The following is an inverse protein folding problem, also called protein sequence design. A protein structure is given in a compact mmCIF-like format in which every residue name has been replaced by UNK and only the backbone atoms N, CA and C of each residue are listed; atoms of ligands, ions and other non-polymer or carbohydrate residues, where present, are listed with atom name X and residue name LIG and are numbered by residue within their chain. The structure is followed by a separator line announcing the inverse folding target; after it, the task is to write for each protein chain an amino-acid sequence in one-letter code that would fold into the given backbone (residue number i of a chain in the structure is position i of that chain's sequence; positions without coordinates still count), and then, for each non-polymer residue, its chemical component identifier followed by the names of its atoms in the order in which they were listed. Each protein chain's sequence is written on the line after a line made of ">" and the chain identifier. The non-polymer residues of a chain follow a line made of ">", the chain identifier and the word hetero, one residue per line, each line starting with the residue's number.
data_IF_148509061541
#
_entry.id   IF_148509061541
#
_cell.length_a   1.000
_cell.length_b   1.000
_cell.length_c   1.000
_cell.angle_alpha   90.00
_cell.angle_beta   90.00
_cell.angle_gamma   90.00
#
_symmetry.space_group_name_H-M   'P 1'
#
loop_
_entity.id
_entity.type
_entity.pdbx_description
1 polymer ?
#
# COMPACT_ATOMS: atom_id res chain seq x y z
N UNK A 1 30.01 -25.15 19.25
CA UNK A 1 29.13 -25.31 17.40
C UNK A 1 28.69 -23.79 17.80
N UNK A 2 29.43 -22.39 16.59
CA UNK A 2 28.57 -21.85 16.35
C UNK A 2 27.29 -21.55 15.52
N UNK A 3 26.55 -21.63 16.45
CA UNK A 3 25.18 -20.98 15.37
C UNK A 3 24.90 -20.24 15.03
N UNK A 4 25.44 -20.00 13.73
CA UNK A 4 25.12 -19.30 12.30
C UNK A 4 23.35 -19.10 12.52
N UNK A 5 22.89 -18.11 12.90
CA UNK A 5 21.78 -17.74 12.53
C UNK A 5 21.92 -17.85 11.32
N UNK A 6 21.15 -18.45 10.12
CA UNK A 6 20.94 -18.50 8.93
C UNK A 6 20.55 -16.62 8.72
N UNK A 7 20.60 -15.63 8.03
CA UNK A 7 20.03 -14.66 7.80
C UNK A 7 19.72 -14.70 6.75
N UNK A 8 18.10 -14.15 6.75
CA UNK A 8 17.36 -14.66 5.53
C UNK A 8 17.96 -13.40 4.11
N UNK A 9 18.60 -14.70 3.21
CA UNK A 9 18.63 -13.56 2.15
C UNK A 9 17.52 -13.11 1.34
N UNK A 10 17.87 -11.82 1.17
CA UNK A 10 16.55 -10.41 0.73
C UNK A 10 17.01 -10.08 -0.71
N UNK A 11 16.21 -10.20 -1.36
CA UNK A 11 16.42 -10.07 -2.98
C UNK A 11 15.47 -9.21 -3.65
N UNK A 12 15.66 -7.81 -4.04
CA UNK A 12 14.62 -6.99 -4.35
C UNK A 12 14.96 -7.11 -5.97
N UNK A 13 14.12 -7.32 -6.81
CA UNK A 13 13.83 -7.45 -8.16
C UNK A 13 12.74 -6.29 -8.40
N UNK A 14 13.67 -4.88 -8.86
CA UNK A 14 12.95 -3.94 -9.43
C UNK A 14 13.15 -3.49 -10.63
N UNK A 15 11.90 -4.06 -11.28
CA UNK A 15 11.77 -4.49 -12.83
C UNK A 15 10.74 -3.81 -13.06
N UNK A 16 10.17 -3.13 -14.37
CA UNK A 16 8.89 -2.12 -14.53
C UNK A 16 7.80 -3.24 -14.18
N UNK A 17 7.04 -2.71 -14.69
CA UNK A 17 5.19 -3.58 -14.40
C UNK A 17 4.99 -4.21 -16.10
N UNK A 18 4.69 -5.34 -16.49
CA UNK A 18 4.31 -5.75 -17.74
C UNK A 18 5.86 -6.57 -18.20
N UNK A 19 6.93 -5.95 -17.25
CA UNK A 19 7.98 -6.85 -18.28
C UNK A 19 8.49 -8.14 -17.84
N UNK A 20 7.63 -9.08 -17.50
CA UNK A 20 7.51 -10.25 -16.95
C UNK A 20 8.18 -10.86 -15.40
N UNK A 21 8.35 -9.63 -14.86
CA UNK A 21 8.59 -9.93 -12.84
C UNK A 21 8.09 -11.39 -12.71
N UNK A 22 6.45 -11.38 -13.01
CA UNK A 22 5.72 -12.72 -12.07
C UNK A 22 6.54 -14.10 -12.89
N UNK A 23 5.96 -13.56 -14.61
CA UNK A 23 6.14 -15.10 -14.75
C UNK A 23 8.16 -15.46 -14.93
N UNK A 24 8.98 -14.71 -14.79
CA UNK A 24 10.30 -15.39 -14.36
C UNK A 24 10.18 -15.65 -13.17
N UNK A 25 9.66 -15.35 -12.17
CA UNK A 25 9.40 -16.08 -10.48
C UNK A 25 8.58 -17.20 -10.52
N UNK A 26 7.92 -17.19 -11.72
CA UNK A 26 6.79 -18.58 -11.35
C UNK A 26 8.12 -19.50 -12.22
N UNK A 27 8.52 -19.11 -13.11
CA UNK A 27 9.74 -20.25 -13.73
C UNK A 27 10.80 -20.70 -12.72
N UNK A 28 11.52 -19.70 -11.86
CA UNK A 28 12.34 -19.94 -11.11
C UNK A 28 11.55 -21.02 -9.72
N UNK A 29 10.78 -20.92 -9.09
CA UNK A 29 9.89 -21.31 -8.55
C UNK A 29 9.20 -22.71 -8.74
N UNK A 30 8.99 -23.13 -10.09
CA UNK A 30 8.88 -24.24 -10.87
C UNK A 30 10.11 -24.88 -10.70
N UNK A 31 10.98 -24.41 -11.11
CA UNK A 31 12.19 -25.03 -11.38
C UNK A 31 12.76 -25.64 -10.07
N UNK A 32 12.97 -24.80 -8.89
CA UNK A 32 13.03 -25.12 -8.18
C UNK A 32 12.55 -26.41 -7.03
N UNK A 33 11.08 -26.21 -7.36
CA UNK A 33 10.21 -27.53 -6.69
C UNK A 33 10.35 -28.73 -7.44
N UNK A 34 10.40 -28.48 -8.87
CA UNK A 34 10.70 -29.68 -9.55
C UNK A 34 12.43 -30.44 -9.14
N UNK A 35 13.34 -29.88 -8.99
CA UNK A 35 14.71 -30.08 -8.57
C UNK A 35 14.79 -30.45 -7.04
N UNK A 36 14.02 -30.24 -6.15
CA UNK A 36 13.94 -30.44 -4.79
C UNK A 36 12.59 -30.07 -4.18
N UNK A 37 11.61 -31.13 -3.88
CA UNK A 37 10.25 -31.40 -3.42
C UNK A 37 10.27 -30.67 -2.16
N UNK A 38 11.28 -30.63 -1.38
CA UNK A 38 11.30 -30.00 0.02
C UNK A 38 11.38 -28.29 0.02
N UNK A 39 11.40 -27.87 -1.38
CA UNK A 39 11.38 -26.51 -1.62
C UNK A 39 9.79 -25.64 -1.23
N UNK A 40 9.17 -24.76 -0.39
CA UNK A 40 8.07 -24.31 0.15
C UNK A 40 8.02 -22.91 -0.22
N UNK A 41 7.30 -22.08 -0.85
CA UNK A 41 7.05 -21.09 -1.65
C UNK A 41 5.85 -20.28 -0.39
N UNK A 42 5.69 -19.82 -0.04
CA UNK A 42 4.54 -18.21 0.28
C UNK A 42 4.79 -16.88 -0.73
N UNK A 43 3.75 -17.48 -1.63
CA UNK A 43 3.49 -16.37 -2.59
C UNK A 43 2.53 -15.00 -1.69
N UNK A 44 3.18 -14.06 -1.42
CA UNK A 44 2.07 -12.60 -1.41
C UNK A 44 1.77 -11.59 -2.14
N UNK A 45 0.69 -11.59 -2.78
CA UNK A 45 -0.37 -11.29 -3.86
C UNK A 45 -0.62 -10.02 -3.16
N UNK A 46 -1.12 -8.58 -4.15
CA UNK A 46 -1.91 -7.58 -3.35
C UNK A 46 -3.49 -7.69 -3.59
N UNK A 47 -3.83 -8.52 -4.41
CA UNK A 47 -5.74 -8.47 -4.28
C UNK A 47 -6.04 -9.85 -4.79
N UNK A 48 -6.99 -10.49 -4.64
CA UNK A 48 -7.78 -11.72 -4.59
C UNK A 48 -7.95 -11.98 -6.12
N UNK A 49 -7.66 -11.09 -6.93
CA UNK A 49 -7.91 -11.28 -8.60
C UNK A 49 -6.55 -11.73 -8.86
N UNK A 50 -5.00 -11.20 -8.21
CA UNK A 50 -4.35 -11.70 -8.29
C UNK A 50 -3.72 -13.56 -7.67
N UNK A 51 -4.28 -13.85 -6.70
CA UNK A 51 -4.50 -15.00 -6.15
C UNK A 51 -5.19 -16.00 -7.49
N UNK A 52 -5.86 -15.83 -7.97
CA UNK A 52 -6.40 -16.34 -9.16
C UNK A 52 -5.43 -16.64 -10.64
N UNK A 53 -5.02 -15.58 -10.50
CA UNK A 53 -3.55 -15.50 -11.34
C UNK A 53 -2.71 -16.46 -11.24
N UNK A 54 -2.62 -16.65 -10.29
CA UNK A 54 -1.08 -17.22 -9.40
C UNK A 54 -1.31 -18.89 -9.85
N UNK A 55 -3.21 -19.20 -8.89
CA UNK A 55 -3.77 -20.67 -9.65
C UNK A 55 -3.41 -21.11 -10.59
N UNK A 56 -4.01 -19.87 -11.56
CA UNK A 56 -4.35 -20.61 -13.23
C UNK A 56 -2.91 -21.01 -13.56
N UNK A 57 -1.76 -20.38 -13.30
CA UNK A 57 -0.22 -20.34 -13.61
C UNK A 57 0.52 -21.34 -13.45
N UNK A 58 0.15 -21.65 -11.37
CA UNK A 58 1.28 -22.65 -10.50
C UNK A 58 0.36 -23.76 -10.65
N UNK A 59 -1.28 -23.81 -10.77
CA UNK A 59 -1.93 -25.07 -10.43
C UNK A 59 -1.58 -25.88 -9.35
N UNK A 60 -1.88 -27.07 -9.13
CA UNK A 60 -1.61 -27.80 -8.41
C UNK A 60 -0.96 -27.77 -7.26
N UNK A 61 0.34 -26.72 -7.80
CA UNK A 61 1.32 -26.59 -7.04
C UNK A 61 1.43 -25.91 -5.73
N UNK A 62 0.35 -24.68 -5.79
CA UNK A 62 -0.01 -23.58 -4.66
C UNK A 62 -1.38 -23.72 -4.30
N UNK A 63 -1.54 -23.74 -2.72
CA UNK A 63 -2.91 -23.68 -2.44
C UNK A 63 -3.19 -22.08 -1.41
N UNK A 64 -4.65 -21.68 -1.82
CA UNK A 64 -5.42 -20.30 -1.21
C UNK A 64 -5.88 -20.92 0.12
N UNK A 65 -5.24 -20.45 1.33
CA UNK A 65 -5.86 -20.25 2.38
C UNK A 65 -7.73 -20.10 2.47
N UNK A 66 -8.32 -20.58 2.99
CA UNK A 66 -9.61 -20.62 2.95
C UNK A 66 -10.39 -20.77 4.25
N UNK A 67 -11.78 -19.79 4.72
CA UNK A 67 -12.24 -19.85 5.53
C UNK A 67 -13.72 -20.98 5.65
N UNK A 68 -13.00 -21.62 4.87
CA UNK A 68 -14.24 -23.10 5.14
C UNK A 68 -13.38 -24.11 5.82
N UNK A 69 -14.43 -24.35 7.22
CA UNK A 69 -14.04 -25.15 8.39
C UNK A 69 -13.16 -24.57 9.56
N UNK A 70 -13.11 -23.36 9.64
CA UNK A 70 -12.13 -22.68 10.49
C UNK A 70 -12.02 -21.04 9.87
N UNK A 71 -10.85 -20.23 10.97
CA UNK A 71 -10.56 -19.18 10.53
C UNK A 71 -9.45 -19.54 9.21
N UNK A 72 -9.43 -18.59 8.39
CA UNK A 72 -8.11 -17.93 7.57
C UNK A 72 -6.83 -18.47 8.53
N UNK A 73 -6.68 -17.86 9.44
CA UNK A 73 -5.58 -18.21 10.05
C UNK A 73 -4.92 -19.27 10.25
N UNK A 74 -5.78 -20.06 11.20
CA UNK A 74 -6.26 -21.84 11.15
C UNK A 74 -5.48 -22.39 9.71
N UNK A 75 -6.38 -21.95 8.99
CA UNK A 75 -5.89 -22.40 7.54
C UNK A 75 -4.85 -22.53 6.95
N UNK A 76 -4.00 -21.26 7.25
CA UNK A 76 -3.02 -20.75 7.01
C UNK A 76 -1.89 -21.93 7.65
N UNK A 77 -2.01 -21.31 9.05
CA UNK A 77 -1.34 -22.42 10.02
C UNK A 77 -0.88 -24.09 9.58
N UNK A 78 -2.24 -24.56 9.39
CA UNK A 78 -2.62 -26.16 8.96
C UNK A 78 -1.40 -26.14 7.68
N UNK A 79 -1.83 -25.16 7.04
CA UNK A 79 -1.33 -25.24 5.66
C UNK A 79 0.56 -25.39 5.04
N UNK A 80 0.83 -24.79 6.04
CA UNK A 80 2.23 -24.53 6.60
C UNK A 80 2.81 -25.47 7.20
N UNK A 81 2.06 -25.87 8.69
CA UNK A 81 2.97 -27.33 9.37
C UNK A 81 2.55 -28.45 8.22
N UNK A 82 1.66 -28.61 6.64
CA UNK A 82 1.78 -29.77 6.04
C UNK A 82 2.37 -29.51 5.49
N UNK A 83 3.57 -28.21 5.19
CA UNK A 83 4.89 -27.99 3.79
C UNK A 83 4.38 -27.65 2.60
N UNK A 84 2.91 -27.16 2.51
CA UNK A 84 2.40 -26.91 1.57
C UNK A 84 2.77 -25.50 0.52
N UNK A 85 2.84 -25.27 -0.32
CA UNK A 85 2.66 -24.00 -1.29
C UNK A 85 1.95 -23.21 -1.01
N UNK A 86 2.07 -22.23 -0.12
CA UNK A 86 0.78 -20.95 -0.37
C UNK A 86 0.48 -19.60 -1.06
N UNK A 87 -0.68 -19.33 -1.63
CA UNK A 87 -0.76 -18.19 -2.16
C UNK A 87 -2.17 -17.13 -1.52
N UNK A 88 -1.76 -16.02 -1.13
CA UNK A 88 -2.30 -15.26 -0.19
C UNK A 88 -2.25 -13.78 -0.32
N UNK A 89 -3.13 -13.00 0.17
CA UNK A 89 -2.78 -12.19 -0.10
C UNK A 89 -1.95 -10.88 1.49
N UNK A 90 -1.60 -9.25 1.17
CA UNK A 90 -1.51 -8.77 2.58
C UNK A 90 -1.92 -8.89 3.91
N UNK A 91 -3.07 -9.49 3.69
CA UNK A 91 -3.64 -10.19 5.39
C UNK A 91 -2.89 -11.05 6.30
N UNK A 92 -1.97 -11.57 5.30
CA UNK A 92 -1.12 -12.37 5.93
C UNK A 92 -0.06 -11.55 7.27
N UNK A 93 -0.05 -10.61 6.77
CA UNK A 93 1.07 -9.77 7.61
C UNK A 93 0.59 -10.04 8.95
N UNK A 94 -0.70 -9.48 9.23
CA UNK A 94 -1.14 -8.98 10.80
C UNK A 94 -1.10 -10.04 11.20
N UNK A 95 -1.03 -11.43 10.98
CA UNK A 95 -1.02 -12.70 11.90
C UNK A 95 0.53 -13.41 11.91
N UNK A 96 1.21 -12.92 11.38
CA UNK A 96 2.56 -13.74 11.32
C UNK A 96 3.42 -14.08 12.68
N UNK A 97 3.09 -13.46 13.69
CA UNK A 97 3.55 -14.10 15.23
C UNK A 97 3.11 -15.47 15.46
N UNK A 98 1.86 -15.63 14.65
CA UNK A 98 1.01 -17.36 15.14
C UNK A 98 2.13 -17.90 14.46
N UNK A 99 2.98 -17.23 13.01
CA UNK A 99 3.46 -18.51 12.24
C UNK A 99 4.89 -18.27 11.94
N UNK A 100 5.14 -17.38 12.48
CA UNK A 100 6.63 -17.23 12.51
C UNK A 100 7.60 -18.15 12.46
N UNK A 101 7.59 -18.87 13.64
CA UNK A 101 8.47 -20.18 13.60
C UNK A 101 8.31 -21.28 12.85
N UNK A 102 7.15 -21.19 11.78
CA UNK A 102 7.16 -22.19 10.47
C UNK A 102 7.80 -21.83 8.88
N UNK A 103 8.71 -20.26 9.26
CA UNK A 103 8.70 -19.30 7.93
C UNK A 103 10.32 -20.04 7.71
N UNK A 104 11.39 -20.78 8.54
CA UNK A 104 12.44 -20.73 8.29
C UNK A 104 12.64 -22.22 7.37
N UNK A 105 11.29 -22.68 7.13
CA UNK A 105 11.57 -23.41 5.43
C UNK A 105 10.88 -22.89 4.44
N UNK A 106 10.58 -22.16 4.58
CA UNK A 106 10.06 -21.00 3.39
C UNK A 106 10.97 -20.16 2.45
N UNK A 107 10.50 -20.13 1.10
CA UNK A 107 10.99 -19.32 0.42
C UNK A 107 9.52 -17.87 0.36
N UNK A 108 9.63 -16.81 0.90
CA UNK A 108 8.66 -16.07 0.51
C UNK A 108 8.77 -15.00 -0.85
N UNK A 109 7.87 -14.67 -1.01
CA UNK A 109 8.16 -14.13 -2.55
C UNK A 109 6.66 -12.78 -2.30
N UNK A 110 6.92 -11.60 -2.59
CA UNK A 110 5.99 -10.76 -2.04
C UNK A 110 6.10 -10.08 -3.60
N UNK A 111 4.39 -9.85 -4.24
CA UNK A 111 4.39 -9.53 -5.14
C UNK A 111 3.91 -7.59 -5.05
N UNK A 112 4.65 -7.09 -5.56
CA UNK A 112 4.14 -5.50 -4.88
C UNK A 112 4.29 -5.04 -3.57
N UNK A 113 4.92 -3.72 -3.59
CA UNK A 113 5.67 -3.17 -2.21
C UNK A 113 3.83 -3.16 -1.68
N UNK A 114 3.79 -4.26 -0.08
CA UNK A 114 3.02 -3.38 0.92
C UNK A 114 3.04 -2.43 1.28
N UNK A 115 2.17 -1.98 2.11
CA UNK A 115 1.96 -1.08 3.28
C UNK A 115 3.05 -1.11 4.57
N UNK A 116 3.86 -0.52 4.21
CA UNK A 116 5.11 -0.96 5.13
C UNK A 116 5.20 -0.18 6.88
N UNK A 117 4.00 0.66 6.93
CA UNK A 117 3.23 0.82 8.26
C UNK A 117 2.24 1.54 8.05
N UNK A 118 1.50 0.89 9.21
CA UNK A 118 0.16 1.33 9.49
C UNK A 118 -0.12 1.90 10.48
N UNK A 119 -1.55 3.29 10.99
CA UNK A 119 -1.49 4.10 11.72
C UNK A 119 -1.98 3.04 12.26
N UNK A 120 -2.18 3.22 14.35
CA UNK A 120 -3.15 2.53 14.83
C UNK A 120 -4.19 3.25 15.49
N UNK A 121 -5.08 2.87 15.18
CA UNK A 121 -6.51 4.07 15.77
C UNK A 121 -6.92 3.89 17.06
N UNK A 122 -6.19 5.07 17.93
CA UNK A 122 -6.02 5.17 19.14
C UNK A 122 -8.22 6.22 19.24
N UNK A 123 -8.74 5.39 19.70
CA UNK A 123 -10.43 6.01 19.79
C UNK A 123 -10.53 6.63 20.93
N UNK A 124 -8.95 7.10 21.81
CA UNK A 124 -9.27 7.67 23.26
C UNK A 124 -8.55 8.63 23.44
N UNK A 125 -8.75 9.91 24.25
CA UNK A 125 -7.91 10.76 24.58
C UNK A 125 -6.74 11.09 24.96
N UNK A 126 -5.52 12.04 24.57
CA UNK A 126 -4.16 11.70 25.01
C UNK A 126 -4.29 12.00 26.41
N UNK A 127 -5.26 12.75 27.40
CA UNK A 127 -5.15 12.10 28.49
C UNK A 127 -5.35 10.91 29.60
N UNK A 128 -5.83 10.09 28.35
CA UNK A 128 -6.35 8.89 29.07
C UNK A 128 -5.04 7.35 28.78
N UNK A 129 -4.50 8.02 27.49
CA UNK A 129 -3.41 7.93 27.02
C UNK A 129 -2.23 7.70 27.77
N UNK A 130 -2.35 9.47 28.28
CA UNK A 130 -0.84 9.61 29.32
C UNK A 130 -1.57 8.68 30.68
N UNK A 131 -2.41 8.61 31.19
CA UNK A 131 -3.02 7.58 32.58
C UNK A 131 -2.67 6.31 32.37
N UNK A 132 -2.80 5.34 31.14
CA UNK A 132 -2.09 4.33 30.96
C UNK A 132 -0.93 4.07 31.22
N UNK A 133 0.36 5.19 30.74
CA UNK A 133 1.40 4.93 30.99
C UNK A 133 2.03 5.47 32.04
N UNK A 134 1.51 6.71 32.91
CA UNK A 134 1.66 7.33 33.99
C UNK A 134 1.37 6.68 35.18
N UNK A 135 0.16 7.07 35.36
CA UNK A 135 -0.90 6.17 36.32
C UNK A 135 -1.01 5.00 36.58
N UNK A 136 -1.34 4.66 35.76
CA UNK A 136 -2.13 2.92 35.83
C UNK A 136 -1.04 2.08 35.49
N UNK A 137 -0.20 2.76 34.62
CA UNK A 137 1.67 2.17 34.45
C UNK A 137 0.52 0.92 33.63
N UNK A 138 -0.30 0.50 32.33
CA UNK A 138 -1.24 -0.71 32.03
C UNK A 138 -0.02 -1.12 30.75
N UNK A 139 0.80 -0.13 29.95
CA UNK A 139 1.84 0.44 28.98
C UNK A 139 3.14 0.56 29.82
N UNK A 140 3.81 0.01 28.90
CA UNK A 140 5.55 0.36 29.15
C UNK A 140 5.66 0.93 27.53
N UNK A 141 6.99 1.67 27.72
CA UNK A 141 7.27 2.14 26.00
C UNK A 141 9.30 2.58 26.14
N UNK A 142 9.47 1.24 25.54
CA UNK A 142 10.86 1.24 25.82
C UNK A 142 11.45 2.43 25.00
N UNK A 143 12.42 3.03 25.67
CA UNK A 143 13.15 4.24 25.75
C UNK A 143 14.25 4.41 24.37
N UNK A 144 14.68 2.92 23.89
CA UNK A 144 15.65 2.84 22.96
C UNK A 144 14.78 2.99 21.47
N UNK A 145 13.71 2.03 21.41
CA UNK A 145 12.89 1.64 19.96
C UNK A 145 11.50 2.14 19.83
N UNK A 146 11.32 3.16 21.44
CA UNK A 146 9.59 2.92 21.48
C UNK A 146 8.58 2.04 21.24
N UNK A 147 8.86 0.73 21.35
CA UNK A 147 7.91 -0.32 21.40
C UNK A 147 6.87 -0.14 22.80
N UNK A 148 5.99 -0.08 22.13
CA UNK A 148 4.94 -0.29 23.88
C UNK A 148 4.85 -2.06 23.79
N UNK A 149 4.60 -2.06 25.30
CA UNK A 149 4.43 -3.23 25.89
C UNK A 149 3.39 -3.38 26.84
N UNK A 150 2.51 -4.29 27.06
CA UNK A 150 1.96 -4.31 27.84
C UNK A 150 2.31 -4.72 29.45
N UNK A 151 2.26 -4.49 30.49
CA UNK A 151 2.44 -4.89 32.15
C UNK A 151 1.69 -5.74 32.86
N UNK A 152 2.15 -6.00 33.79
CA UNK A 152 1.48 -6.93 34.44
C UNK A 152 0.46 -6.68 35.20
N UNK A 153 -0.14 -4.84 35.40
CA UNK A 153 -1.12 -4.16 35.99
C UNK A 153 -2.10 -4.51 34.83
N UNK A 154 -2.06 -4.34 33.58
CA UNK A 154 -3.17 -4.64 32.57
C UNK A 154 -3.37 -6.26 32.68
N UNK A 155 -2.49 -6.92 32.93
CA UNK A 155 -2.67 -8.53 32.60
C UNK A 155 -3.64 -8.93 34.40
N UNK A 156 -3.80 -8.04 35.34
CA UNK A 156 -4.38 -7.91 36.35
C UNK A 156 -6.15 -7.61 36.18
N UNK A 157 -6.56 -6.30 35.45
CA UNK A 157 -7.21 -5.47 35.79
C UNK A 157 -8.15 -5.75 34.25
N UNK A 158 -7.21 -6.33 32.95
CA UNK A 158 -7.93 -6.27 31.81
C UNK A 158 -9.60 -6.74 31.82
N UNK A 159 -9.88 -7.32 32.93
CA UNK A 159 -11.36 -8.52 32.48
C UNK A 159 -12.35 -7.00 33.56
N UNK A 160 -12.20 -6.26 33.85
CA UNK A 160 -12.62 -4.86 34.64
C UNK A 160 -13.46 -4.12 33.33
N UNK A 161 -12.35 -3.69 32.06
CA UNK A 161 -12.90 -3.19 30.79
C UNK A 161 -14.24 -3.94 30.05
N UNK A 162 -15.32 -3.36 30.45
CA UNK A 162 -16.14 -4.65 30.15
C UNK A 162 -17.79 -3.06 29.17
N UNK A 163 -17.22 -1.88 29.37
CA UNK A 163 -18.30 -1.14 28.80
C UNK A 163 -17.77 0.40 28.24
N UNK A 164 -18.37 1.32 27.74
CA UNK A 164 -18.02 2.93 27.02
C UNK A 164 -16.47 2.63 26.31
N UNK A 165 -15.31 3.53 26.66
CA UNK A 165 -14.70 3.71 26.37
C UNK A 165 -13.19 2.48 26.88
N UNK A 166 -13.90 1.43 27.70
CA UNK A 166 -13.21 0.52 28.33
C UNK A 166 -12.48 -0.19 27.20
N UNK A 167 -14.10 -0.60 26.34
CA UNK A 167 -13.56 -1.36 24.47
C UNK A 167 -12.80 -0.63 23.90
N UNK A 168 -12.75 0.84 23.85
CA UNK A 168 -11.74 1.19 23.22
C UNK A 168 -10.26 1.13 23.68
N UNK A 169 -10.26 0.79 25.14
CA UNK A 169 -9.01 0.34 25.89
C UNK A 169 -8.30 -0.79 25.39
N UNK A 170 -9.57 -1.72 25.08
CA UNK A 170 -9.14 -3.50 25.08
C UNK A 170 -8.86 -3.27 24.20
N UNK A 171 -9.47 -3.02 23.09
CA UNK A 171 -9.18 -3.09 21.70
C UNK A 171 -7.79 -2.51 21.47
N UNK A 172 -6.96 -1.01 22.08
CA UNK A 172 -6.07 -0.56 21.81
C UNK A 172 -4.79 -1.99 22.44
N UNK A 173 -5.59 -2.28 23.65
CA UNK A 173 -3.99 -3.65 24.65
C UNK A 173 -3.80 -4.58 23.30
N UNK A 174 -5.32 -5.21 23.32
CA UNK A 174 -5.47 -6.69 22.11
C UNK A 174 -4.33 -6.14 21.15
N UNK A 175 -4.23 -5.05 20.27
CA UNK A 175 -3.82 -4.64 19.14
C UNK A 175 -1.87 -4.90 19.85
N UNK A 176 -1.80 -4.30 20.94
CA UNK A 176 -0.36 -4.20 21.42
C UNK A 176 -0.07 -5.56 21.77
N UNK A 177 -0.97 -6.39 22.07
CA UNK A 177 -0.35 -7.68 22.84
C UNK A 177 -0.18 -8.83 21.77
N UNK A 178 -0.97 -8.29 20.32
CA UNK A 178 -0.93 -9.60 18.85
C UNK A 178 0.27 -8.86 18.23
N UNK A 179 0.83 -7.47 18.19
CA UNK A 179 1.56 -6.64 17.25
C UNK A 179 2.09 -5.82 17.44
N UNK A 180 3.68 -5.26 16.81
CA UNK A 180 4.54 -4.69 17.00
C UNK A 180 3.92 -3.10 17.44
N UNK A 181 3.43 -2.52 18.25
CA UNK A 181 2.82 -1.24 17.89
C UNK A 181 3.94 -0.39 18.53
N UNK A 182 4.54 0.85 17.85
CA UNK A 182 5.39 1.54 17.93
C UNK A 182 4.83 2.75 18.30
N UNK A 183 5.26 3.59 19.53
CA UNK A 183 4.85 4.88 19.79
C UNK A 183 5.64 6.09 19.06
N UNK A 184 5.29 6.91 18.32
CA UNK A 184 5.67 7.89 17.53
C UNK A 184 5.69 9.46 18.29
N UNK A 185 4.61 9.85 18.24
CA UNK A 185 4.33 11.39 19.57
C UNK A 185 3.13 11.32 19.93
N UNK A 186 2.35 12.09 20.89
CA UNK A 186 1.22 11.90 21.44
C UNK A 186 0.38 10.57 21.83
N UNK A 187 -0.69 10.63 20.84
CA UNK A 187 -1.55 9.19 20.54
C UNK A 187 -1.28 8.58 19.49
N UNK A 188 -0.36 9.25 18.52
CA UNK A 188 -0.07 8.50 17.27
C UNK A 188 0.80 7.27 17.43
N UNK A 189 0.86 5.90 17.17
CA UNK A 189 1.02 4.79 17.07
C UNK A 189 1.01 4.16 15.74
N UNK A 190 1.80 3.90 15.71
CA UNK A 190 2.22 2.15 14.36
C UNK A 190 2.66 1.41 14.60
N UNK A 191 2.16 0.21 13.06
CA UNK A 191 2.51 -0.75 13.44
C UNK A 191 3.16 -1.23 11.68
N UNK A 192 4.47 -1.02 11.93
CA UNK A 192 5.25 -1.41 10.89
C UNK A 192 5.08 -2.68 10.46
N UNK A 193 5.67 -3.31 8.99
CA UNK A 193 5.63 -4.89 8.09
C UNK A 193 6.83 -5.48 9.54
N UNK A 194 6.32 -6.91 10.01
CA UNK A 194 7.07 -7.50 10.96
C UNK A 194 8.38 -7.67 10.28
N UNK A 195 8.87 -7.29 11.56
CA UNK A 195 10.92 -8.15 11.28
C UNK A 195 10.81 -8.61 10.65
N UNK A 196 10.09 -10.50 11.61
CA UNK A 196 10.13 -11.84 11.37
C UNK A 196 10.01 -11.74 9.13
N UNK A 197 9.40 -10.91 8.88
CA UNK A 197 9.12 -11.16 7.07
C UNK A 197 10.89 -10.78 7.04
N UNK A 198 11.63 -10.26 7.47
CA UNK A 198 13.16 -9.87 7.11
C UNK A 198 13.76 -10.73 7.53
N UNK A 199 14.09 -11.65 8.31
CA UNK A 199 14.66 -12.11 9.38
C UNK A 199 14.24 -13.95 9.62
N UNK A 200 12.85 -14.39 9.18
CA UNK A 200 13.44 -15.61 9.54
C UNK A 200 12.56 -16.40 8.34
N UNK A 201 12.32 -16.32 6.89
CA UNK A 201 11.97 -17.21 6.08
C UNK A 201 13.76 -17.92 5.55
N UNK A 202 13.10 -18.79 5.03
CA UNK A 202 14.40 -19.43 4.66
C UNK A 202 15.29 -18.29 3.05
N UNK A 203 14.57 -17.63 2.59
CA UNK A 203 14.61 -16.32 1.68
C UNK A 203 13.89 -15.57 1.82
N UNK A 204 13.81 -13.80 0.97
CA UNK A 204 12.74 -13.14 0.56
C UNK A 204 13.21 -12.75 -0.66
N UNK A 205 12.22 -12.98 -1.68
CA UNK A 205 11.92 -11.97 -2.80
C UNK A 205 11.03 -10.73 -3.15
N UNK A 206 11.29 -9.84 -2.96
CA UNK A 206 9.96 -8.71 -3.05
C UNK A 206 10.43 -8.35 -4.87
N UNK A 207 9.14 -8.45 -5.74
CA UNK A 207 8.61 -8.19 -6.77
C UNK A 207 8.62 -5.98 -6.70
N UNK A 208 9.16 -5.43 -7.30
CA UNK A 208 8.56 -4.56 -7.13
C UNK A 208 8.93 -3.41 -8.51
N UNK A 209 8.25 -2.12 -8.80
CA UNK A 209 9.11 -1.08 -9.35
C UNK A 209 9.28 0.15 -8.87
N UNK A 210 10.56 0.88 -9.07
CA UNK A 210 10.94 2.31 -8.57
C UNK A 210 11.30 1.79 -6.61
N UNK A 211 11.88 0.45 -6.76
CA UNK A 211 12.33 0.67 -5.19
C UNK A 211 12.72 1.53 -4.04
N UNK A 212 14.00 2.22 -4.71
CA UNK A 212 14.44 3.11 -3.97
C UNK A 212 13.58 4.37 -3.80
N UNK A 213 13.72 4.75 -2.87
CA UNK A 213 13.05 5.98 -2.31
C UNK A 213 11.63 5.48 -1.48
N UNK A 214 11.31 4.34 -1.76
CA UNK A 214 9.95 3.75 -0.88
C UNK A 214 9.23 3.62 0.54
N UNK A 215 8.62 3.75 0.81
CA UNK A 215 8.53 3.47 2.30
C UNK A 215 9.12 2.64 2.74
N UNK A 216 9.19 1.03 2.25
CA UNK A 216 9.86 -0.36 2.05
C UNK A 216 10.94 0.06 2.52
N UNK A 217 11.62 0.55 1.52
CA UNK A 217 13.27 0.76 1.44
C UNK A 217 14.25 1.38 2.28
N UNK A 218 13.23 2.47 3.14
CA UNK A 218 13.55 3.19 4.16
C UNK A 218 13.52 2.46 5.15
N UNK A 219 12.46 1.72 5.58
CA UNK A 219 12.45 0.96 6.57
C UNK A 219 13.18 -0.40 6.59
N UNK A 220 13.79 -0.80 5.98
CA UNK A 220 14.50 -2.02 5.64
C UNK A 220 16.00 -1.05 6.20
N UNK A 221 16.11 -0.13 5.77
CA UNK A 221 17.32 1.06 5.94
C UNK A 221 17.43 1.20 7.16
N UNK A 222 15.99 1.84 7.66
CA UNK A 222 16.26 2.07 9.47
C UNK A 222 16.21 0.64 10.37
N UNK A 223 15.97 -0.75 9.73
CA UNK A 223 16.28 -1.92 10.71
C UNK A 223 17.79 -2.75 9.87
N UNK A 224 18.69 -1.92 9.16
CA UNK A 224 19.63 -2.31 8.86
C UNK A 224 19.58 -3.38 8.03
N UNK A 225 18.30 -4.22 7.36
CA UNK A 225 18.55 -5.31 6.59
C UNK A 225 19.51 -5.47 5.40
N UNK A 226 20.33 -6.38 5.45
CA UNK A 226 21.10 -6.50 3.94
C UNK A 226 20.15 -6.82 2.73
N UNK A 227 20.38 -6.52 1.64
CA UNK A 227 19.69 -7.28 0.81
C UNK A 227 20.31 -6.80 -0.74
N UNK A 228 20.12 -7.20 -2.00
CA UNK A 228 20.70 -7.33 -3.31
C UNK A 228 19.92 -6.79 -3.94
N UNK A 229 19.73 -5.46 -4.84
CA UNK A 229 18.73 -5.29 -5.83
C UNK A 229 19.43 -5.83 -7.12
N UNK A 230 18.14 -6.51 -7.68
CA UNK A 230 18.01 -6.53 -9.60
C UNK A 230 17.59 -5.56 -10.04
N UNK A 231 18.39 -4.72 -10.86
CA UNK A 231 17.55 -3.92 -11.75
C UNK A 231 17.96 -4.19 -13.38
N UNK A 232 17.11 -3.88 -13.96
CA UNK A 232 17.55 -4.04 -15.46
C UNK A 232 17.36 -2.24 -15.93
N UNK A 233 18.53 -1.88 -16.47
CA UNK A 233 18.51 -0.45 -16.91
C UNK A 233 17.72 -0.62 -18.54
N UNK A 234 17.65 -1.21 -19.10
CA UNK A 234 17.26 -1.19 -20.39
C UNK A 234 16.05 -1.60 -20.23
N UNK A 235 15.61 -2.49 -19.20
CA UNK A 235 13.56 -2.39 -19.47
C UNK A 235 13.89 -1.27 -18.99
N UNK A 236 13.94 -0.71 -18.07
CA UNK A 236 13.54 0.49 -17.46
C UNK A 236 13.63 1.69 -18.05
N UNK A 237 14.51 1.85 -19.31
CA UNK A 237 14.71 3.24 -20.25
C UNK A 237 13.47 2.75 -21.82
N UNK A 238 13.27 1.25 -21.78
CA UNK A 238 12.40 1.19 -23.03
C UNK A 238 10.58 1.30 -21.74
N UNK A 239 10.51 0.64 -20.84
CA UNK A 239 9.21 1.71 -20.03
C UNK A 239 9.23 3.05 -20.06
N UNK A 240 10.12 3.70 -20.11
CA UNK A 240 10.10 5.25 -20.16
C UNK A 240 9.83 5.44 -21.03
N UNK A 241 10.40 5.11 -22.38
CA UNK A 241 10.12 5.34 -23.77
C UNK A 241 9.00 5.13 -24.05
N UNK A 242 8.32 3.83 -23.86
CA UNK A 242 7.27 3.56 -23.94
C UNK A 242 5.88 4.62 -23.15
N UNK A 243 5.90 4.77 -22.27
CA UNK A 243 5.01 5.73 -21.36
C UNK A 243 5.17 7.40 -21.92
N UNK A 244 6.28 7.68 -22.32
CA UNK A 244 6.15 8.54 -23.26
C UNK A 244 5.42 8.91 -24.08
N UNK A 245 6.14 7.75 -24.99
CA UNK A 245 5.25 7.62 -26.38
C UNK A 245 3.43 7.61 -26.05
N UNK A 246 2.83 7.01 -25.35
CA UNK A 246 1.53 6.46 -24.90
C UNK A 246 1.03 7.79 -24.19
N UNK A 247 1.57 8.72 -23.46
CA UNK A 247 1.22 9.70 -22.63
C UNK A 247 0.75 11.09 -23.54
N UNK A 248 -0.73 11.10 -23.72
CA UNK A 248 -1.05 12.37 -24.13
C UNK A 248 -1.49 13.55 -23.36
N UNK A 249 -0.48 14.23 -23.04
CA UNK A 249 -0.55 15.09 -22.27
C UNK A 249 -1.42 16.99 -22.66
N UNK A 250 -2.41 17.40 -21.35
CA UNK A 250 -2.24 18.56 -21.65
C UNK A 250 -1.52 19.75 -20.09
N UNK A 251 -0.77 20.44 -20.30
CA UNK A 251 0.05 20.60 -19.56
C UNK A 251 -0.91 21.73 -18.58
N UNK A 252 -2.21 21.79 -18.24
CA UNK A 252 -2.94 22.85 -17.53
C UNK A 252 -2.97 21.89 -16.02
N UNK A 253 -2.28 22.49 -14.90
CA UNK A 253 -3.24 22.04 -13.65
C UNK A 253 -4.10 22.75 -12.76
N UNK A 254 -4.60 22.88 -11.54
CA UNK A 254 -5.80 23.48 -11.26
C UNK A 254 -4.90 24.61 -10.00
N UNK A 255 -4.09 24.60 -10.09
CA UNK A 255 -3.33 25.44 -9.21
C UNK A 255 -3.79 26.13 -7.68
N UNK A 256 -4.48 24.97 -6.91
CA UNK A 256 -5.04 24.76 -5.73
C UNK A 256 -4.54 23.72 -5.03
N UNK A 257 -4.63 23.76 -3.87
CA UNK A 257 -4.35 22.78 -2.97
C UNK A 257 -5.04 21.28 -3.01
N UNK A 258 -4.14 20.14 -2.94
CA UNK A 258 -5.30 18.71 -3.43
C UNK A 258 -5.04 17.82 -2.30
N UNK A 259 -4.18 18.36 -1.43
CA UNK A 259 -4.13 17.71 0.29
C UNK A 259 -5.35 16.88 0.69
N UNK A 260 -5.45 16.42 1.49
CA UNK A 260 -6.77 15.26 2.23
C UNK A 260 -7.27 16.45 3.10
N UNK A 261 -7.00 16.97 3.16
CA UNK A 261 -7.68 18.49 4.06
C UNK A 261 -8.21 19.93 3.46
N UNK A 262 -7.52 20.06 2.09
CA UNK A 262 -8.08 20.74 1.27
C UNK A 262 -9.26 20.29 0.78
N UNK A 263 -9.15 18.52 0.46
CA UNK A 263 -10.01 18.24 -0.36
C UNK A 263 -11.37 17.82 0.51
N UNK A 264 -11.49 17.50 1.61
CA UNK A 264 -12.27 16.94 2.63
C UNK A 264 -12.92 17.77 3.67
N UNK A 265 -12.64 19.40 3.50
CA UNK A 265 -13.12 20.04 4.45
C UNK A 265 -14.22 20.26 3.93
N UNK A 266 -15.69 20.95 4.88
CA UNK A 266 -16.74 21.21 4.43
C UNK A 266 -17.00 22.41 3.11
N UNK A 267 -16.22 23.71 3.12
CA UNK A 267 -16.54 24.78 1.99
C UNK A 267 -14.98 24.45 1.54
N UNK A 268 -14.45 23.62 0.82
CA UNK A 268 -13.27 23.79 0.46
C UNK A 268 -13.37 24.65 -0.63
N UNK A 269 -12.94 25.89 -1.11
CA UNK A 269 -12.59 26.51 -2.31
C UNK A 269 -11.31 25.77 -3.48
N UNK A 270 -10.38 24.97 -2.64
CA UNK A 270 -9.47 24.19 -3.58
C UNK A 270 -10.54 23.25 -4.46
N UNK A 271 -11.35 22.56 -3.44
CA UNK A 271 -12.20 21.49 -4.02
C UNK A 271 -12.68 21.76 -4.99
N UNK A 272 -13.47 22.98 -4.87
CA UNK A 272 -13.95 23.62 -5.91
C UNK A 272 -13.70 23.81 -7.40
N UNK A 273 -12.24 24.70 -7.29
CA UNK A 273 -11.25 25.20 -8.24
C UNK A 273 -10.91 23.27 -8.90
N UNK A 274 -10.37 22.36 -8.65
CA UNK A 274 -10.07 21.34 -8.40
C UNK A 274 -11.29 20.61 -9.46
N UNK A 275 -12.87 20.54 -9.26
CA UNK A 275 -13.39 20.05 -9.53
C UNK A 275 -13.78 20.85 -11.27
N UNK A 276 -14.27 22.59 -10.79
CA UNK A 276 -14.17 22.91 -11.88
C UNK A 276 -13.19 22.58 -12.99
N UNK A 277 -11.93 22.90 -12.94
CA UNK A 277 -10.61 22.46 -13.55
C UNK A 277 -11.13 21.38 -14.14
N UNK A 278 -11.13 19.88 -13.61
CA UNK A 278 -11.18 18.67 -14.06
C UNK A 278 -12.44 18.57 -14.93
N UNK A 279 -13.34 19.37 -14.19
CA UNK A 279 -14.72 19.46 -15.38
C UNK A 279 -14.40 20.63 -16.78
N UNK A 280 -13.44 21.21 -17.09
CA UNK A 280 -13.00 21.98 -17.75
C UNK A 280 -12.48 21.37 -19.21
N UNK A 281 -11.04 20.91 -18.35
CA UNK A 281 -10.67 19.90 -18.89
C UNK A 281 -11.12 18.33 -19.93
N UNK A 282 -12.08 17.93 -19.33
CA UNK A 282 -13.10 17.02 -19.64
C UNK A 282 -13.91 17.71 -20.80
N UNK A 283 -14.54 18.76 -20.90
CA UNK A 283 -15.04 19.49 -21.78
C UNK A 283 -14.20 19.83 -23.20
N UNK A 284 -13.08 20.41 -23.04
CA UNK A 284 -12.19 20.17 -23.87
C UNK A 284 -11.74 18.95 -24.85
N UNK A 285 -11.33 18.11 -23.51
CA UNK A 285 -11.22 16.44 -24.45
C UNK A 285 -12.49 16.17 -25.65
N UNK A 286 -13.68 16.55 -25.01
CA UNK A 286 -15.03 15.98 -25.76
C UNK A 286 -15.19 17.16 -26.73
N UNK A 287 -14.29 17.99 -26.83
CA UNK A 287 -14.72 18.96 -28.31
C UNK A 287 -13.12 18.57 -29.39
N UNK A 288 -12.19 18.12 -28.87
CA UNK A 288 -10.95 17.72 -29.52
C UNK A 288 -11.34 16.31 -29.85
N UNK A 289 -12.09 14.89 -29.13
CA UNK A 289 -12.52 13.71 -29.58
C UNK A 289 -13.94 13.57 -28.93
N UNK A 290 -14.86 13.99 -29.79
CA UNK A 290 -16.09 13.63 -29.16
C UNK A 290 -16.84 12.47 -29.29
N UNK A 291 -15.71 11.10 -29.48
CA UNK A 291 -15.82 9.88 -29.67
C UNK A 291 -15.77 9.19 -27.69
N UNK A 292 -15.09 9.77 -26.68
CA UNK A 292 -14.92 10.04 -25.45
C UNK A 292 -15.97 9.82 -24.50
N UNK A 293 -16.20 9.04 -24.07
CA UNK A 293 -17.40 8.87 -22.68
C UNK A 293 -16.79 8.26 -21.18
N UNK A 294 -17.62 8.63 -20.39
CA UNK A 294 -17.05 8.78 -19.35
C UNK A 294 -16.79 7.41 -18.58
N UNK A 295 -17.05 6.05 -18.85
CA UNK A 295 -17.18 4.65 -18.51
C UNK A 295 -15.14 4.57 -19.37
N UNK A 296 -14.63 5.41 -19.77
CA UNK A 296 -13.30 5.83 -20.37
C UNK A 296 -12.37 5.99 -19.83
N UNK A 297 -13.04 6.88 -18.71
CA UNK A 297 -12.23 7.64 -17.68
C UNK A 297 -12.33 7.14 -16.09
N UNK A 298 -11.22 6.95 -15.31
CA UNK A 298 -10.60 6.58 -14.10
C UNK A 298 -10.30 7.96 -13.54
N UNK A 299 -11.15 7.91 -12.48
CA UNK A 299 -10.65 9.08 -11.47
C UNK A 299 -10.17 8.48 -10.33
N UNK A 300 -8.94 9.48 -10.18
CA UNK A 300 -8.07 8.68 -8.85
C UNK A 300 -7.90 10.05 -7.60
N UNK A 301 -8.91 9.86 -6.73
CA UNK A 301 -8.77 11.02 -5.61
C UNK A 301 -8.78 10.52 -3.93
N UNK A 302 -9.27 11.34 -3.00
CA UNK A 302 -9.40 11.37 -1.65
C UNK A 302 -11.10 10.36 -1.89
N UNK A 303 -11.37 9.92 -1.19
CA UNK A 303 -12.42 8.69 -1.23
C UNK A 303 -13.95 9.84 -0.84
N UNK A 304 -13.86 10.58 -0.09
CA UNK A 304 -14.55 11.29 0.90
C UNK A 304 -14.68 12.42 -0.03
N UNK A 305 -13.72 13.19 -0.84
CA UNK A 305 -13.91 13.97 -1.38
C UNK A 305 -14.84 13.57 -2.72
N UNK A 306 -14.93 12.78 -3.18
CA UNK A 306 -15.41 12.45 -4.39
C UNK A 306 -16.83 12.42 -3.95
N UNK A 307 -17.16 10.91 -3.14
CA UNK A 307 -18.54 10.67 -2.77
C UNK A 307 -19.40 11.67 -2.21
N UNK A 308 -18.60 12.14 -0.88
CA UNK A 308 -19.18 12.91 0.14
C UNK A 308 -20.02 12.24 1.07
N UNK A 309 -21.22 12.56 1.45
CA UNK A 309 -22.38 12.09 2.09
C UNK A 309 -23.07 11.10 1.30
N UNK A 310 -22.71 10.30 0.15
CA UNK A 310 -23.47 9.18 -0.45
C UNK A 310 -22.64 7.92 0.20
N UNK A 311 -21.35 8.37 -0.03
CA UNK A 311 -20.82 7.02 0.58
C UNK A 311 -19.94 6.74 2.03
N UNK A 312 -20.35 7.85 3.14
CA UNK A 312 -19.83 8.07 4.45
C UNK A 312 -20.49 9.32 4.58
N UNK A 313 -22.01 9.38 5.29
CA UNK A 313 -23.16 9.99 6.26
C UNK A 313 -22.26 10.94 7.14
N UNK A 314 -21.54 10.81 7.96
CA UNK A 314 -20.43 11.51 8.91
C UNK A 314 -19.84 12.55 7.92
N UNK A 315 -19.65 12.46 6.32
CA UNK A 315 -18.50 13.07 5.75
C UNK A 315 -18.92 15.10 5.89
N UNK A 316 -17.90 15.83 5.92
CA UNK A 316 -18.21 16.97 5.91
C UNK A 316 -18.18 17.46 4.54
N UNK A 317 -17.93 16.46 3.19
CA UNK A 317 -18.33 17.29 2.01
C UNK A 317 -19.64 16.44 1.40
N UNK A 318 -20.66 17.63 1.11
CA UNK A 318 -21.52 17.43 0.93
C UNK A 318 -21.78 16.59 -1.01
N UNK A 319 -22.85 15.61 -1.31
CA UNK A 319 -23.59 14.83 -2.32
C UNK A 319 -23.50 16.41 -3.51
N UNK A 320 -23.47 18.00 -3.73
CA UNK A 320 -23.19 18.79 -4.60
C UNK A 320 -21.93 19.29 -4.45
N UNK A 321 -21.46 19.21 -3.28
CA UNK A 321 -19.86 20.10 -3.43
C UNK A 321 -18.97 19.14 -3.19
N UNK A 322 -19.10 17.45 -4.11
CA UNK A 322 -18.33 16.45 -4.13
C UNK A 322 -17.84 16.90 -5.53
N UNK A 323 -16.05 15.72 -5.59
CA UNK A 323 -15.89 16.15 -6.90
C UNK A 323 -16.51 15.43 -8.34
N UNK A 324 -17.44 14.53 -7.70
CA UNK A 324 -18.02 13.64 -8.73
C UNK A 324 -18.79 14.61 -9.45
N UNK A 325 -19.92 15.45 -8.56
CA UNK A 325 -20.37 16.39 -8.94
C UNK A 325 -19.92 17.53 -9.66
N UNK A 326 -19.09 18.19 -9.12
CA UNK A 326 -18.31 19.38 -9.68
C UNK A 326 -17.72 19.62 -11.19
N UNK A 327 -16.67 18.05 -11.15
CA UNK A 327 -16.12 17.50 -12.55
C UNK A 327 -17.17 16.93 -13.40
N UNK A 328 -18.21 17.03 -13.20
CA UNK A 328 -19.41 15.95 -13.90
C UNK A 328 -18.70 14.70 -14.72
N UNK A 329 -18.01 14.50 -13.86
CA UNK A 329 -17.33 12.94 -13.99
C UNK A 329 -18.30 11.72 -13.24
N UNK A 330 -19.67 11.98 -13.06
CA UNK A 330 -19.75 11.35 -11.80
C UNK A 330 -20.02 9.81 -11.95
N UNK A 331 -20.57 9.22 -13.39
CA UNK A 331 -20.44 8.35 -13.99
C UNK A 331 -18.90 7.20 -14.15
N UNK A 332 -17.74 8.37 -14.43
CA UNK A 332 -16.80 7.84 -14.65
C UNK A 332 -16.30 6.75 -13.04
N UNK A 333 -15.10 5.63 -13.61
CA UNK A 333 -14.79 4.73 -12.66
C UNK A 333 -13.64 5.27 -11.44
N UNK A 334 -14.21 5.16 -10.09
CA UNK A 334 -13.19 5.80 -9.46
C UNK A 334 -12.48 4.84 -8.60
N UNK A 335 -10.93 4.99 -8.40
CA UNK A 335 -10.32 4.54 -7.49
C UNK A 335 -9.49 5.60 -5.99
N UNK A 336 -8.52 4.79 -5.30
CA UNK A 336 -8.04 5.68 -4.45
C UNK A 336 -6.87 6.01 -4.89
N UNK A 337 -6.37 7.17 -4.47
CA UNK A 337 -4.44 7.17 -5.00
C UNK A 337 -3.88 6.18 -4.71
N UNK A 338 -3.85 5.72 -3.12
CA UNK A 338 -3.19 4.55 -3.07
C UNK A 338 -3.73 3.07 -3.45
N UNK A 339 -4.32 2.64 -4.54
CA UNK A 339 -4.52 1.59 -4.68
C UNK A 339 -3.36 0.91 -5.22
N UNK A 340 -3.10 -0.22 -5.15
CA UNK A 340 -2.24 -0.96 -5.27
C UNK A 340 -2.30 -2.28 -5.92
N UNK A 341 -1.75 -2.51 -7.33
CA UNK A 341 -1.59 -4.53 -8.27
C UNK A 341 -3.06 -4.63 -8.45
N UNK A 342 -3.75 -3.88 -8.73
CA UNK A 342 -5.13 -4.05 -9.66
C UNK A 342 -5.08 -3.63 -10.98
N UNK A 343 -5.70 -4.86 -11.79
CA UNK A 343 -5.71 -4.72 -13.33
C UNK A 343 -7.12 -4.52 -13.71
N UNK A 344 -7.69 -3.78 -12.73
CA UNK A 344 -9.69 -3.34 -12.87
C UNK A 344 -9.58 -2.33 -13.89
N UNK A 345 -8.75 -1.36 -14.15
CA UNK A 345 -8.43 -0.54 -15.16
C UNK A 345 -8.44 -0.44 -16.21
N UNK A 346 -7.81 -1.13 -16.78
CA UNK A 346 -6.95 -1.94 -17.95
C UNK A 346 -7.61 -1.55 -19.24
N UNK A 347 -8.72 -1.18 -19.13
CA UNK A 347 -9.69 -0.87 -20.10
C UNK A 347 -9.82 0.81 -20.50
N UNK A 348 -9.41 1.88 -19.33
CA UNK A 348 -9.76 2.89 -19.23
C UNK A 348 -8.53 3.72 -19.69
N UNK A 349 -8.33 4.46 -20.88
CA UNK A 349 -7.67 5.15 -21.63
C UNK A 349 -7.24 6.60 -21.00
N UNK A 350 -7.86 6.85 -20.03
CA UNK A 350 -8.33 8.85 -19.80
C UNK A 350 -8.41 8.73 -17.75
N UNK A 351 -7.29 9.25 -17.60
CA UNK A 351 -7.14 8.99 -16.41
C UNK A 351 -7.16 10.78 -15.28
N UNK A 352 -8.16 11.31 -14.70
CA UNK A 352 -7.92 12.34 -14.24
C UNK A 352 -7.20 11.93 -12.64
N UNK A 353 -6.36 12.49 -12.12
CA UNK A 353 -5.73 12.46 -10.64
C UNK A 353 -6.19 13.80 -10.44
N UNK A 354 -7.18 13.93 -8.88
CA UNK A 354 -7.52 14.90 -8.87
C UNK A 354 -7.33 15.55 -7.45
N UNK A 355 -6.18 14.72 -6.36
CA UNK A 355 -5.81 14.69 -5.29
C UNK A 355 -4.15 14.51 -5.32
N UNK A 356 -3.79 14.75 -3.96
CA UNK A 356 -2.50 14.41 -3.17
C UNK A 356 -2.69 13.63 -2.10
N UNK A 357 -1.66 12.45 -2.24
CA UNK A 357 -1.30 11.50 -1.35
C UNK A 357 0.05 12.57 -0.04
N UNK A 358 -0.49 13.19 0.50
CA UNK A 358 0.69 13.53 1.68
C UNK A 358 1.15 12.69 3.02
N UNK A 359 2.02 11.87 2.89
CA UNK A 359 2.42 11.15 3.84
C UNK A 359 2.48 12.06 5.55
N UNK A 360 1.87 11.32 6.33
CA UNK A 360 1.53 11.93 7.71
C UNK A 360 2.95 12.20 7.85
N UNK A 361 2.76 13.57 8.45
CA UNK A 361 4.64 13.50 9.19
C UNK A 361 4.74 12.79 10.53
N UNK A 362 4.19 12.32 11.02
CA UNK A 362 4.51 11.22 12.17
C UNK A 362 5.06 10.34 11.29
N UNK A 363 4.43 9.84 11.04
CA UNK A 363 4.80 8.38 9.96
C UNK A 363 6.33 8.25 9.06
N UNK A 364 6.14 9.26 8.36
CA UNK A 364 7.31 9.85 7.82
C UNK A 364 8.45 9.85 8.47
N UNK A 365 8.34 10.60 10.02
CA UNK A 365 9.27 10.96 11.23
C UNK A 365 9.73 9.50 11.46
N UNK A 366 8.68 8.39 11.55
CA UNK A 366 8.95 7.11 12.27
C UNK A 366 9.27 6.56 10.75
N UNK A 367 9.40 6.59 9.67
CA UNK A 367 9.82 5.90 8.45
C UNK A 367 11.71 6.39 8.22
N UNK A 368 11.66 7.42 8.68
CA UNK A 368 13.19 8.09 8.51
C UNK A 368 12.50 8.55 6.75
N UNK A 369 11.54 9.42 6.36
CA UNK A 369 11.07 10.07 5.15
C UNK A 369 10.81 11.81 5.34
N UNK A 370 11.91 11.81 5.79
CA UNK A 370 11.76 13.69 6.17
C UNK A 370 11.69 14.31 5.19
N UNK A 371 13.14 13.88 4.12
CA UNK A 371 13.68 14.72 3.16
C UNK A 371 12.43 14.87 2.20
N UNK A 372 12.68 16.02 1.14
CA UNK A 372 11.82 16.43 -0.14
C UNK A 372 12.28 15.30 -0.91
N UNK A 373 13.78 15.02 -1.11
CA UNK A 373 13.90 13.45 -1.74
C UNK A 373 13.50 12.47 -1.89
N UNK A 374 13.45 11.86 -0.78
CA UNK A 374 12.28 10.37 0.15
C UNK A 374 10.89 10.75 -0.44
N UNK A 375 10.56 11.96 -0.38
CA UNK A 375 9.03 12.25 -0.69
C UNK A 375 8.71 12.37 -2.75
N UNK A 376 9.36 12.93 -2.88
CA UNK A 376 9.39 13.27 -4.51
C UNK A 376 9.22 11.59 -4.78
N UNK A 377 10.49 10.84 -4.09
CA UNK A 377 10.66 9.55 -5.05
C UNK A 377 9.75 8.48 -4.71
N UNK A 378 8.46 8.98 -3.60
CA UNK A 378 7.86 8.04 -3.03
C UNK A 378 6.41 8.37 -3.97
N UNK A 379 6.11 9.67 -4.10
CA UNK A 379 5.06 10.10 -5.13
C UNK A 379 5.11 9.79 -6.76
N UNK A 380 6.45 10.08 -7.34
CA UNK A 380 6.93 9.20 -8.47
C UNK A 380 6.10 8.04 -8.54
N UNK A 381 6.89 7.10 -7.75
CA UNK A 381 6.55 5.54 -7.68
C UNK A 381 5.23 5.51 -7.70
N UNK A 382 4.26 6.10 -6.82
CA UNK A 382 2.62 5.95 -6.48
C UNK A 382 1.92 6.92 -8.09
N UNK A 383 2.43 7.41 -8.64
CA UNK A 383 2.25 8.24 -10.00
C UNK A 383 1.82 7.50 -10.88
N UNK A 384 3.22 6.95 -11.71
CA UNK A 384 4.16 5.73 -12.27
C UNK A 384 2.98 5.05 -12.08
N UNK A 385 3.14 3.88 -10.79
CA UNK A 385 1.97 3.01 -10.86
C UNK A 385 0.82 2.92 -10.67
N UNK A 386 0.15 4.13 -10.50
CA UNK A 386 -1.06 4.14 -10.41
C UNK A 386 -1.68 4.60 -12.15
N UNK A 387 -0.83 5.03 -12.87
CA UNK A 387 -0.84 5.60 -14.34
C UNK A 387 -0.92 4.48 -15.31
N UNK A 388 0.13 3.28 -14.78
CA UNK A 388 0.40 1.96 -15.29
C UNK A 388 -0.61 0.90 -15.06
N UNK A 389 -1.76 1.79 -14.31
CA UNK A 389 -3.38 0.67 -14.31
C UNK A 389 -4.04 0.80 -15.12
N UNK A 390 -3.81 1.96 -16.12
CA UNK A 390 -5.31 2.58 -17.38
C UNK A 390 -3.92 1.69 -18.57
N UNK A 391 -5.22 1.90 -19.63
CA UNK A 391 -5.15 0.71 -21.09
C UNK A 391 -3.02 1.16 -21.29
N UNK A 392 -2.29 2.09 -21.11
CA UNK A 392 -0.99 2.62 -21.72
C UNK A 392 -0.57 1.00 -20.93
N UNK A 393 -0.58 0.07 -19.92
CA UNK A 393 -0.11 -0.88 -19.37
C UNK A 393 -0.16 -2.19 -20.89
N UNK A 394 -0.82 -2.07 -21.50
CA UNK A 394 -1.24 -2.82 -22.98
C UNK A 394 -1.21 -2.27 -24.16
N UNK A 395 -0.21 -0.89 -23.48
CA UNK A 395 0.24 -0.66 -24.67
C UNK A 395 -0.23 0.85 -25.66
N UNK A 396 -1.73 1.31 -24.85
CA UNK A 396 -2.32 2.09 -25.66
C UNK A 396 -1.78 3.35 -25.37
N UNK A 397 -2.51 4.78 -26.23
CA UNK A 397 -2.04 5.75 -25.82
C UNK A 397 -3.33 6.17 -24.86
N UNK A 398 -3.15 6.93 -23.75
CA UNK A 398 -4.12 7.78 -22.91
C UNK A 398 -3.78 8.94 -22.48
N UNK A 399 -4.65 9.46 -22.38
CA UNK A 399 -4.83 10.86 -21.55
C UNK A 399 -4.79 11.09 -20.14
N UNK A 400 -3.95 11.83 -19.57
CA UNK A 400 -3.56 11.81 -18.21
C UNK A 400 -3.70 12.98 -18.02
N UNK A 401 -4.73 13.64 -16.75
CA UNK A 401 -4.26 14.95 -16.53
C UNK A 401 -4.34 14.98 -14.85
N UNK A 402 -3.57 16.07 -14.76
CA UNK A 402 -3.55 15.98 -12.98
C UNK A 402 -3.26 17.21 -12.16
N UNK A 403 -4.35 17.68 -11.66
CA UNK A 403 -4.90 18.72 -11.03
C UNK A 403 -3.63 19.56 -10.17
N UNK A 404 -2.78 18.57 -9.15
CA UNK A 404 -1.71 19.04 -8.29
C UNK A 404 -0.93 19.55 -9.00
N UNK A 405 0.00 20.36 -9.02
CA UNK A 405 1.26 21.04 -9.44
C UNK A 405 2.76 20.17 -8.83
N UNK A 406 2.71 19.79 -7.88
CA UNK A 406 4.31 19.14 -7.49
C UNK A 406 4.19 17.61 -8.21
N UNK A 407 2.90 16.97 -8.22
CA UNK A 407 2.79 15.98 -8.97
C UNK A 407 2.93 15.95 -10.22
N UNK A 408 2.55 17.32 -10.98
CA UNK A 408 2.46 17.08 -12.75
C UNK A 408 4.02 17.51 -12.70
N UNK A 409 4.87 18.56 -11.80
CA UNK A 409 6.35 18.42 -11.99
C UNK A 409 7.23 17.24 -11.97
N UNK A 410 7.02 16.37 -10.91
CA UNK A 410 7.63 15.43 -10.47
C UNK A 410 7.10 14.35 -11.88
N UNK A 411 6.19 14.03 -12.41
CA UNK A 411 6.22 13.07 -13.37
C UNK A 411 6.51 13.69 -15.14
N UNK A 412 6.68 15.13 -14.87
CA UNK A 412 7.34 15.28 -16.02
C UNK A 412 8.46 15.89 -15.97
N UNK A 413 9.41 16.22 -15.27
CA UNK A 413 10.67 15.90 -14.82
C UNK A 413 11.26 14.45 -14.92
N UNK A 414 11.03 12.96 -14.58
CA UNK A 414 10.71 11.85 -15.03
C UNK A 414 10.61 11.73 -16.28
N UNK A 415 10.00 11.94 -16.79
CA UNK A 415 9.68 11.43 -18.87
C UNK A 415 10.41 12.49 -19.52
N UNK A 416 11.31 13.45 -18.92
CA UNK A 416 12.09 14.40 -19.29
C UNK A 416 13.49 14.04 -19.14
N UNK A 417 13.74 13.30 -18.08
CA UNK A 417 15.02 12.86 -17.86
C UNK A 417 15.72 11.68 -18.79
#
# INVERSE_FOLDING_TARGET
>A
MNNQINQTAIRIIDKPCGFGKTSGLHSEAKQLIRISSREQFIFVVPELSEIERYKAELGDWVQEPSDKGGSKSESIIRLLQMGKNIVTTHSLYDQIRKFEHLLPSYHVVIDEVPTTAKQVPVKFGKGLFKNLIHHKKYISIDMQTNLISTTENWMIEKDDFESGDDLHIKAFMNTVENREVYYVEGIYCVIPLPDAFFTKPKSLTILTFLFEGTQLHHWMMKRGFDYTILKDHIEHQQFKIQMNQNIIYRMNNSNSKTGYTAMTSKDSPSRRNVGNWAKNEWNALRKFDPTVTTDRVLVASHKDAWHGKEKNPKSNVTNKTSLSSLSRLGKATWTSLITRGTNKYKEKDIIFILGTENMNPSLAKFLGMTTKEAQNRHTLSELVQLIYRTAIRDGYPIYVFIADDHNEKILKEYLES
#
